data_IF_619832429746
#
_entry.id   IF_619832429746
#
_cell.length_a   1.000
_cell.length_b   1.000
_cell.length_c   1.000
_cell.angle_alpha   90.00
_cell.angle_beta   90.00
_cell.angle_gamma   90.00
#
_symmetry.space_group_name_H-M   'P 1'
#
loop_
_entity.id
_entity.type
_entity.pdbx_description
1 polymer ?
#
# COMPACT_ATOMS: atom_id res chain seq x y z
N UNK A 1 9.43 16.47 33.64
CA UNK A 1 9.24 15.17 32.51
C UNK A 1 10.80 14.91 33.22
N UNK A 2 9.95 13.72 33.93
CA UNK A 2 11.61 12.73 34.22
C UNK A 2 12.07 12.24 33.90
N UNK A 3 13.69 12.69 33.34
CA UNK A 3 14.69 11.89 32.23
C UNK A 3 14.66 10.42 32.41
N UNK A 4 14.43 9.95 31.45
CA UNK A 4 14.51 8.27 31.45
C UNK A 4 15.98 7.90 31.85
N UNK A 5 15.95 7.52 32.89
CA UNK A 5 17.33 7.34 33.26
C UNK A 5 18.08 5.84 32.70
N UNK A 6 19.09 5.92 31.97
CA UNK A 6 19.43 4.88 31.32
C UNK A 6 20.62 4.03 32.21
N UNK A 7 20.99 5.18 33.47
CA UNK A 7 21.75 4.67 34.47
C UNK A 7 22.05 2.97 34.68
N UNK A 8 20.50 2.12 34.73
CA UNK A 8 20.59 0.70 35.08
C UNK A 8 21.47 0.28 33.29
N UNK A 9 21.11 0.49 32.14
CA UNK A 9 22.23 -0.11 30.95
C UNK A 9 23.67 0.25 31.10
N UNK A 10 23.98 1.48 31.45
CA UNK A 10 25.28 1.58 31.38
C UNK A 10 26.33 1.02 32.35
N UNK A 11 25.75 0.41 33.35
CA UNK A 11 26.16 -1.05 33.57
C UNK A 11 26.75 -2.19 32.82
N UNK A 12 26.75 -2.23 31.70
CA UNK A 12 26.54 -3.17 30.90
C UNK A 12 27.53 -2.84 29.54
N UNK A 13 28.84 -2.61 29.83
CA UNK A 13 29.55 -1.41 29.06
C UNK A 13 30.18 -2.75 27.75
N UNK A 14 30.26 -1.94 26.44
CA UNK A 14 30.72 -2.72 25.45
C UNK A 14 31.76 -3.43 25.74
N UNK A 15 32.73 -3.14 26.55
CA UNK A 15 34.22 -3.71 26.72
C UNK A 15 33.85 -4.69 27.41
N UNK A 16 32.92 -5.28 27.56
CA UNK A 16 32.92 -6.52 28.44
C UNK A 16 32.49 -7.43 27.08
N UNK A 17 32.93 -7.38 26.12
CA UNK A 17 31.67 -8.27 24.80
C UNK A 17 33.03 -9.47 24.49
N UNK A 18 34.20 -8.52 24.49
CA UNK A 18 35.32 -9.17 24.01
C UNK A 18 36.33 -10.37 25.05
N UNK A 19 36.20 -9.62 26.37
CA UNK A 19 36.36 -10.30 27.30
C UNK A 19 35.29 -11.77 27.56
N UNK A 20 34.18 -11.48 27.65
CA UNK A 20 33.16 -12.92 27.33
C UNK A 20 33.34 -13.44 26.41
N UNK A 21 33.71 -13.49 25.14
CA UNK A 21 34.37 -14.21 24.31
C UNK A 21 35.22 -14.62 24.62
N UNK A 22 36.55 -14.49 24.73
CA UNK A 22 37.68 -15.35 25.56
C UNK A 22 37.42 -16.28 26.65
N UNK A 23 36.38 -15.55 27.53
CA UNK A 23 36.32 -16.50 28.55
C UNK A 23 35.18 -18.07 27.78
N UNK A 24 34.52 -17.35 27.27
CA UNK A 24 33.69 -18.74 26.21
C UNK A 24 34.68 -19.61 25.51
N UNK A 25 35.63 -18.86 25.25
CA UNK A 25 36.73 -19.96 24.46
C UNK A 25 37.41 -20.66 25.65
N UNK A 26 38.00 -20.24 26.35
CA UNK A 26 38.44 -21.01 27.88
C UNK A 26 37.35 -21.64 28.17
N UNK A 27 36.16 -22.18 28.16
CA UNK A 27 34.91 -22.78 28.77
C UNK A 27 34.82 -23.79 27.81
N UNK A 28 35.22 -23.48 26.40
CA UNK A 28 35.18 -24.64 25.23
C UNK A 28 36.19 -25.37 25.09
N UNK A 29 37.54 -24.71 25.20
CA UNK A 29 38.69 -25.72 25.64
C UNK A 29 38.71 -26.80 26.47
N UNK A 30 37.99 -26.83 27.63
CA UNK A 30 37.49 -27.55 28.94
C UNK A 30 37.07 -28.47 28.55
N UNK A 31 35.86 -28.49 27.55
CA UNK A 31 34.98 -29.68 27.10
C UNK A 31 35.40 -30.96 26.56
N UNK A 32 36.32 -32.26 27.67
CA UNK A 32 36.85 -32.84 27.52
C UNK A 32 36.69 -33.84 27.69
N UNK A 33 35.28 -34.34 28.67
CA UNK A 33 34.85 -34.91 29.52
C UNK A 33 33.26 -34.78 29.83
N UNK A 34 32.48 -35.74 30.51
CA UNK A 34 30.89 -35.42 30.82
C UNK A 34 31.07 -34.25 31.77
N UNK A 35 32.07 -34.19 32.51
CA UNK A 35 32.15 -33.07 33.55
C UNK A 35 32.56 -31.45 33.28
N UNK A 36 33.45 -31.36 32.18
CA UNK A 36 33.35 -30.27 31.45
C UNK A 36 32.19 -29.91 30.37
N UNK A 37 31.93 -30.86 30.16
CA UNK A 37 30.43 -30.66 29.62
C UNK A 37 29.28 -30.00 30.73
N UNK A 38 29.18 -30.39 31.69
CA UNK A 38 28.13 -30.13 32.91
C UNK A 38 28.36 -28.64 33.30
N UNK A 39 29.70 -28.50 33.14
CA UNK A 39 29.98 -27.36 33.59
C UNK A 39 30.15 -26.29 32.27
N UNK A 40 30.03 -26.27 31.34
CA UNK A 40 30.04 -25.47 29.95
C UNK A 40 28.43 -25.77 30.18
N UNK A 41 27.57 -26.35 30.51
CA UNK A 41 25.97 -25.86 30.86
C UNK A 41 25.05 -24.94 31.51
N UNK A 42 26.05 -25.35 32.70
CA UNK A 42 25.60 -24.58 33.55
C UNK A 42 26.41 -22.97 33.69
N UNK A 43 27.13 -22.93 33.05
CA UNK A 43 28.00 -21.63 32.72
C UNK A 43 27.39 -20.70 31.30
N UNK A 44 26.43 -21.71 30.33
CA UNK A 44 25.63 -21.28 29.66
C UNK A 44 24.20 -20.73 30.15
N UNK A 45 23.78 -21.99 31.33
CA UNK A 45 22.31 -21.17 31.90
C UNK A 45 23.01 -20.18 32.60
N UNK A 46 23.88 -19.67 32.91
CA UNK A 46 24.02 -18.35 34.16
C UNK A 46 24.05 -17.25 33.12
N UNK A 47 25.14 -16.92 32.03
CA UNK A 47 24.52 -16.42 31.13
C UNK A 47 23.36 -16.21 30.08
N UNK A 48 22.62 -17.32 30.09
CA UNK A 48 21.21 -16.57 29.57
C UNK A 48 20.07 -16.30 30.84
N UNK A 49 20.37 -16.49 31.85
CA UNK A 49 19.82 -15.76 32.85
C UNK A 49 19.97 -14.27 33.00
N UNK A 50 21.40 -13.81 32.80
CA UNK A 50 22.00 -12.65 33.12
C UNK A 50 21.45 -11.82 31.59
N UNK A 51 21.45 -12.39 30.34
CA UNK A 51 20.57 -12.00 29.57
C UNK A 51 19.30 -11.72 29.41
N UNK A 52 18.54 -12.40 30.13
CA UNK A 52 17.40 -12.22 30.83
C UNK A 52 16.82 -11.16 31.24
N UNK A 53 17.75 -11.02 32.43
CA UNK A 53 17.77 -9.59 33.07
C UNK A 53 17.98 -8.83 32.71
N UNK A 54 19.25 -8.01 31.38
CA UNK A 54 19.19 -7.27 30.70
C UNK A 54 17.88 -6.94 29.57
N UNK A 55 17.42 -8.24 28.95
CA UNK A 55 16.56 -7.62 28.18
C UNK A 55 15.41 -7.18 29.54
N UNK A 56 14.97 -7.47 30.55
CA UNK A 56 13.85 -7.29 31.60
C UNK A 56 13.61 -5.72 31.53
N UNK A 57 15.39 -5.42 32.03
CA UNK A 57 15.75 -3.87 32.51
C UNK A 57 15.64 -3.03 31.00
N UNK A 58 15.80 -3.71 29.58
CA UNK A 58 15.53 -3.14 28.31
C UNK A 58 14.10 -2.82 27.95
N UNK A 59 13.10 -3.88 28.56
CA UNK A 59 12.11 -4.05 28.32
C UNK A 59 11.10 -2.53 29.00
N UNK A 60 11.33 -2.76 30.69
CA UNK A 60 11.12 -1.33 31.45
C UNK A 60 11.02 -0.29 30.66
N UNK A 61 12.77 -0.24 29.85
CA UNK A 61 13.27 1.16 29.25
C UNK A 61 11.80 1.50 27.95
N UNK A 62 11.97 0.76 26.87
CA UNK A 62 11.03 0.53 25.96
C UNK A 62 9.44 0.60 26.39
N UNK A 63 9.45 -0.03 27.43
CA UNK A 63 7.85 0.60 27.73
C UNK A 63 7.96 1.85 28.31
N UNK A 64 8.52 2.54 28.79
CA UNK A 64 8.52 4.15 29.25
C UNK A 64 9.12 4.78 28.35
N UNK A 65 9.70 4.72 27.12
CA UNK A 65 9.21 5.18 26.44
C UNK A 65 8.37 5.13 24.97
N UNK A 66 7.63 3.77 25.13
CA UNK A 66 6.50 3.33 24.61
C UNK A 66 5.11 4.25 25.12
N UNK A 67 5.19 4.19 26.31
CA UNK A 67 4.47 5.40 26.94
C UNK A 67 4.18 7.05 26.82
N UNK A 68 5.34 7.56 26.61
CA UNK A 68 5.90 8.52 26.57
C UNK A 68 5.72 9.10 24.87
N UNK A 69 5.77 7.87 24.21
CA UNK A 69 5.78 8.38 22.37
C UNK A 69 3.81 7.99 22.21
N UNK A 70 3.40 7.03 22.89
CA UNK A 70 1.92 7.53 22.53
C UNK A 70 1.36 8.44 23.64
N UNK A 71 1.84 8.99 24.47
CA UNK A 71 1.09 10.36 24.97
C UNK A 71 1.18 11.08 23.98
N UNK A 72 2.56 11.45 23.23
CA UNK A 72 3.19 12.59 22.68
C UNK A 72 1.89 12.25 21.31
N UNK A 73 1.94 11.06 20.62
CA UNK A 73 1.08 10.84 19.83
C UNK A 73 -0.49 11.14 19.94
N UNK A 74 -0.70 10.92 21.08
CA UNK A 74 -1.98 11.12 21.44
C UNK A 74 -2.54 12.60 21.64
N UNK A 75 -2.11 13.44 22.30
CA UNK A 75 -1.43 14.82 22.09
C UNK A 75 -1.64 15.67 20.50
N UNK A 76 -0.85 14.57 19.31
CA UNK A 76 -0.62 15.13 18.03
C UNK A 76 -1.92 14.87 17.18
N UNK A 77 -2.56 13.73 17.99
CA UNK A 77 -4.04 13.22 17.29
C UNK A 77 -4.59 13.95 17.68
N UNK A 78 -5.02 14.21 19.13
CA UNK A 78 -5.84 15.21 19.17
C UNK A 78 -5.71 16.74 18.48
N UNK A 79 -4.89 17.10 18.18
CA UNK A 79 -4.62 18.46 17.30
C UNK A 79 -5.11 18.46 15.74
N UNK A 80 -4.44 17.08 15.28
CA UNK A 80 -4.45 17.18 13.90
C UNK A 80 -5.45 16.43 13.05
N UNK A 81 -5.66 15.23 14.38
CA UNK A 81 -7.35 14.53 13.74
C UNK A 81 -8.36 15.44 13.17
N UNK A 82 -8.59 16.40 14.46
CA UNK A 82 -9.53 17.39 13.47
C UNK A 82 -9.52 17.67 12.60
N UNK A 83 -8.38 18.65 12.53
CA UNK A 83 -8.09 19.26 10.97
C UNK A 83 -8.09 18.17 9.61
N UNK A 84 -7.37 16.77 10.28
CA UNK A 84 -7.35 16.43 9.13
C UNK A 84 -9.18 15.94 8.42
N UNK A 85 -10.01 15.23 9.21
CA UNK A 85 -10.86 15.03 9.00
C UNK A 85 -11.79 16.70 8.54
N UNK A 86 -11.85 17.80 9.06
CA UNK A 86 -12.45 18.92 8.51
C UNK A 86 -11.81 19.19 7.41
N UNK A 87 -10.46 18.95 6.67
CA UNK A 87 -10.02 18.91 5.13
C UNK A 87 -10.39 17.61 4.43
N UNK A 88 -10.91 16.43 5.05
CA UNK A 88 -11.38 15.38 4.17
C UNK A 88 -13.58 15.61 3.82
N UNK A 89 -14.33 16.42 4.83
CA UNK A 89 -14.81 16.80 4.24
C UNK A 89 -14.82 17.74 3.32
N UNK A 90 -14.93 18.77 3.33
CA UNK A 90 -14.51 19.91 2.73
C UNK A 90 -13.59 19.12 1.14
N UNK A 91 -13.01 18.55 0.55
CA UNK A 91 -12.24 17.45 -0.03
C UNK A 91 -13.21 16.88 -0.67
N UNK A 92 -13.92 15.62 -0.08
CA UNK A 92 -15.18 15.05 -0.63
C UNK A 92 -16.32 16.22 -1.05
N UNK A 93 -16.54 17.08 -0.21
CA UNK A 93 -17.55 18.24 -1.38
C UNK A 93 -17.33 18.54 -2.31
N UNK A 94 -15.90 19.25 -2.42
CA UNK A 94 -15.10 19.81 -3.51
C UNK A 94 -15.08 18.38 -4.57
N UNK A 95 -14.68 17.62 -4.49
CA UNK A 95 -15.45 16.27 -5.71
C UNK A 95 -16.75 16.30 -5.60
N UNK A 96 -17.67 15.86 -5.22
CA UNK A 96 -18.77 16.19 -4.88
C UNK A 96 -19.42 17.12 -6.09
N UNK A 97 -19.24 18.17 -5.91
CA UNK A 97 -19.08 19.78 -6.40
C UNK A 97 -18.66 19.79 -7.88
N UNK A 98 -17.53 19.25 -7.80
CA UNK A 98 -16.44 18.41 -9.33
C UNK A 98 -16.94 18.20 -10.38
N UNK A 99 -18.50 16.77 -9.50
CA UNK A 99 -19.05 16.04 -10.36
C UNK A 99 -19.94 16.76 -10.95
N UNK A 100 -20.40 17.60 -10.47
CA UNK A 100 -21.77 18.37 -10.67
C UNK A 100 -21.38 19.26 -11.96
N UNK A 101 -20.40 19.87 -11.56
CA UNK A 101 -19.77 20.63 -12.67
C UNK A 101 -19.38 20.23 -13.82
N UNK A 102 -18.77 18.74 -13.78
CA UNK A 102 -18.97 18.28 -14.83
C UNK A 102 -20.15 17.95 -15.74
N UNK A 103 -20.84 17.76 -15.25
CA UNK A 103 -21.95 16.94 -15.64
C UNK A 103 -23.15 18.53 -16.35
N UNK A 104 -23.15 19.87 -15.96
CA UNK A 104 -23.71 20.76 -15.94
C UNK A 104 -22.71 21.45 -17.01
N UNK A 105 -21.65 21.01 -17.06
CA UNK A 105 -20.53 21.82 -18.16
C UNK A 105 -20.72 20.94 -19.25
N UNK A 106 -21.08 19.29 -19.39
CA UNK A 106 -21.01 18.50 -20.75
C UNK A 106 -22.52 19.10 -20.84
N UNK A 107 -23.76 19.10 -20.41
CA UNK A 107 -24.92 19.57 -21.12
C UNK A 107 -24.92 20.79 -21.76
N UNK A 108 -24.09 21.84 -20.78
CA UNK A 108 -23.67 23.08 -21.72
C UNK A 108 -23.43 23.37 -23.26
N UNK A 109 -22.27 22.15 -22.89
CA UNK A 109 -21.51 22.49 -24.01
C UNK A 109 -22.46 21.27 -25.32
N UNK A 110 -23.09 20.26 -24.90
CA UNK A 110 -23.84 19.87 -25.58
C UNK A 110 -24.89 20.49 -26.52
N UNK A 111 -25.74 21.35 -25.62
CA UNK A 111 -26.64 22.50 -26.24
C UNK A 111 -26.19 23.12 -26.69
N UNK A 112 -25.10 23.91 -26.66
CA UNK A 112 -24.41 24.63 -27.67
C UNK A 112 -23.39 24.40 -28.97
N UNK A 113 -23.27 22.44 -28.72
CA UNK A 113 -23.00 22.00 -30.03
C UNK A 113 -24.31 21.72 -30.53
N UNK A 114 -25.73 21.60 -30.07
CA UNK A 114 -26.66 21.48 -30.97
C UNK A 114 -27.27 22.67 -31.44
N UNK A 115 -27.26 23.87 -30.79
CA UNK A 115 -27.37 24.93 -31.40
C UNK A 115 -26.35 25.67 -32.89
N UNK A 116 -25.10 25.17 -32.22
CA UNK A 116 -24.28 25.89 -33.64
C UNK A 116 -24.57 24.82 -34.83
N UNK A 117 -24.63 23.66 -34.50
CA UNK A 117 -25.20 22.54 -35.68
C UNK A 117 -26.43 23.23 -36.54
N UNK A 118 -27.46 23.50 -35.77
CA UNK A 118 -28.92 24.17 -36.51
C UNK A 118 -28.32 25.58 -37.50
N UNK A 119 -27.50 26.61 -36.25
CA UNK A 119 -27.22 27.74 -37.30
C UNK A 119 -26.33 27.18 -38.50
N UNK A 120 -25.43 26.31 -38.28
CA UNK A 120 -24.54 25.47 -39.60
C UNK A 120 -25.56 25.48 -41.00
N UNK A 121 -26.41 24.64 -40.13
CA UNK A 121 -27.58 24.18 -41.35
C UNK A 121 -28.69 25.06 -41.83
N UNK A 122 -28.81 26.13 -41.00
CA UNK A 122 -29.99 27.07 -41.41
C UNK A 122 -29.23 28.09 -42.71
N UNK A 123 -27.71 28.91 -41.86
CA UNK A 123 -26.70 29.17 -43.03
C UNK A 123 -26.54 28.18 -44.70
N UNK A 124 -26.15 26.97 -44.23
CA UNK A 124 -26.12 26.47 -45.28
C UNK A 124 -27.35 26.23 -46.75
N UNK A 125 -28.70 25.91 -45.77
CA UNK A 125 -29.80 26.02 -46.64
C UNK A 125 -30.15 27.54 -47.24
N UNK A 126 -29.98 28.48 -46.36
CA UNK A 126 -29.97 29.76 -46.80
C UNK A 126 -29.21 30.05 -48.19
N UNK A 127 -27.98 29.63 -47.93
CA UNK A 127 -27.03 29.66 -48.99
C UNK A 127 -27.39 28.90 -50.17
N UNK A 128 -27.89 27.70 -50.26
CA UNK A 128 -28.22 26.97 -51.34
C UNK A 128 -29.48 27.44 -51.63
N UNK A 129 -30.54 28.16 -51.02
CA UNK A 129 -31.47 28.89 -51.29
C UNK A 129 -31.35 30.15 -52.16
N UNK A 130 -30.06 30.82 -52.15
CA UNK A 130 -29.78 31.88 -52.54
C UNK A 130 -29.16 31.43 -53.90
N UNK A 131 -28.05 30.58 -54.29
CA UNK A 131 -27.47 30.51 -55.20
C UNK A 131 -28.44 29.73 -56.29
N UNK A 132 -29.64 28.58 -55.94
CA UNK A 132 -30.84 28.34 -56.47
C UNK A 132 -31.42 29.39 -57.01
N UNK A 133 -31.49 30.41 -56.70
CA UNK A 133 -32.65 31.67 -57.12
C UNK A 133 -31.78 32.56 -58.27
N UNK A 134 -30.83 32.29 -57.91
CA UNK A 134 -29.54 32.93 -59.05
C UNK A 134 -29.43 31.59 -59.98
N UNK A 135 -29.85 30.72 -60.38
CA UNK A 135 -29.83 29.45 -61.53
C UNK A 135 -29.11 28.85 -60.93
N UNK A 136 -28.26 28.49 -60.38
CA UNK A 136 -26.76 27.73 -60.08
C UNK A 136 -27.53 26.58 -59.32
N UNK A 137 -28.11 25.73 -59.72
CA UNK A 137 -28.31 24.63 -58.80
C UNK A 137 -27.54 23.33 -58.52
N UNK A 138 -26.51 23.17 -59.42
CA UNK A 138 -25.23 22.22 -59.37
C UNK A 138 -24.62 22.51 -57.40
N UNK A 139 -24.49 23.92 -57.57
CA UNK A 139 -23.28 24.39 -56.48
C UNK A 139 -24.29 24.58 -55.40
N UNK A 140 -25.88 24.82 -55.86
CA UNK A 140 -26.35 24.65 -54.23
C UNK A 140 -26.86 23.03 -53.83
N UNK A 141 -26.82 22.32 -54.58
CA UNK A 141 -26.85 20.83 -54.20
C UNK A 141 -25.59 20.43 -53.71
N UNK A 142 -23.92 20.93 -54.22
CA UNK A 142 -22.72 20.57 -53.44
C UNK A 142 -22.91 21.48 -52.21
N UNK A 143 -23.32 22.91 -52.17
CA UNK A 143 -23.61 22.81 -50.08
C UNK A 143 -23.99 21.83 -49.73
N UNK A 144 -25.49 21.44 -49.81
CA UNK A 144 -26.25 20.89 -49.17
C UNK A 144 -25.54 19.44 -48.72
N UNK A 145 -24.90 18.31 -49.52
CA UNK A 145 -24.02 17.39 -49.91
C UNK A 145 -22.79 17.53 -48.43
N UNK A 146 -22.24 18.67 -48.70
CA UNK A 146 -20.84 18.70 -47.92
C UNK A 146 -21.53 19.28 -46.14
N UNK A 147 -20.61 17.66 -45.50
CA UNK A 147 -20.78 17.74 -43.67
C UNK A 147 -19.96 19.02 -43.12
N UNK A 148 -20.34 20.14 -43.50
CA UNK A 148 -19.42 20.82 -42.81
C UNK A 148 -19.99 20.63 -40.79
N UNK A 149 -18.55 21.02 -40.47
CA UNK A 149 -17.93 20.83 -38.90
C UNK A 149 -18.82 22.53 -38.25
N UNK A 150 -19.86 21.96 -37.33
CA UNK A 150 -20.01 23.38 -36.68
C UNK A 150 -18.96 22.83 -35.57
N UNK A 151 -18.04 24.01 -35.07
CA UNK A 151 -18.01 24.13 -34.01
C UNK A 151 -18.14 24.93 -32.85
N UNK A 152 -18.84 24.77 -31.55
CA UNK A 152 -19.42 25.35 -30.80
C UNK A 152 -17.86 25.85 -29.74
N UNK A 153 -18.21 26.85 -29.08
CA UNK A 153 -17.59 27.48 -28.23
C UNK A 153 -17.29 26.61 -27.17
N UNK A 154 -15.71 26.54 -26.56
CA UNK A 154 -15.64 25.35 -25.55
C UNK A 154 -16.19 25.89 -23.79
N UNK A 155 -16.44 25.04 -23.03
CA UNK A 155 -16.56 25.76 -21.79
C UNK A 155 -15.69 25.42 -20.31
N UNK A 156 -14.98 26.35 -19.93
CA UNK A 156 -14.03 25.90 -19.43
C UNK A 156 -14.27 25.70 -17.62
N UNK A 157 -13.76 24.30 -17.19
CA UNK A 157 -13.44 24.31 -16.10
C UNK A 157 -12.62 25.15 -14.98
N UNK A 158 -13.42 25.36 -13.86
CA UNK A 158 -12.67 26.39 -12.80
C UNK A 158 -11.32 25.70 -12.17
N UNK A 159 -10.20 26.46 -12.01
CA UNK A 159 -9.40 25.70 -11.52
C UNK A 159 -8.61 26.45 -10.09
N UNK A 160 -8.34 25.99 -9.25
CA UNK A 160 -7.54 26.69 -8.16
C UNK A 160 -6.19 26.28 -7.88
N UNK A 161 -5.48 27.24 -7.52
CA UNK A 161 -3.95 27.07 -7.59
C UNK A 161 -3.78 26.37 -6.25
N UNK A 162 -2.58 25.57 -6.13
CA UNK A 162 -2.45 24.89 -5.06
C UNK A 162 -3.15 23.51 -4.85
N UNK A 163 -4.15 23.64 -5.95
CA UNK A 163 -4.94 21.74 -5.41
C UNK A 163 -4.73 20.93 -7.17
N UNK A 164 -4.16 19.91 -6.75
CA UNK A 164 -3.67 18.96 -7.64
C UNK A 164 -5.23 18.11 -7.74
N UNK A 165 -6.01 17.63 -8.58
CA UNK A 165 -6.54 16.34 -8.51
C UNK A 165 -5.67 15.12 -9.42
N UNK A 166 -5.52 13.81 -8.44
CA UNK A 166 -5.15 12.88 -9.15
C UNK A 166 -6.54 11.77 -9.41
N UNK A 167 -6.26 11.15 -10.61
CA UNK A 167 -7.30 10.43 -10.94
C UNK A 167 -6.40 9.13 -10.89
N UNK A 168 -7.06 8.03 -9.65
CA UNK A 168 -6.10 6.56 -9.59
C UNK A 168 -7.49 5.82 -9.86
N UNK A 169 -7.08 4.89 -11.21
CA UNK A 169 -8.17 3.42 -11.32
C UNK A 169 -7.17 2.79 -10.01
N UNK A 170 -8.37 1.89 -9.64
CA UNK A 170 -8.18 0.86 -8.49
C UNK A 170 -9.09 -0.68 -9.16
N UNK A 171 -7.93 -1.87 -9.48
CA UNK A 171 -9.36 -2.52 -9.13
C UNK A 171 -9.52 -3.51 -8.35
N UNK A 172 -10.75 -4.39 -7.97
CA UNK A 172 -11.38 -4.81 -6.87
C UNK A 172 -11.76 -6.41 -6.95
N UNK A 173 -11.24 -7.63 -6.48
CA UNK A 173 -10.96 -8.81 -7.22
C UNK A 173 -12.64 -9.13 -6.64
N UNK A 174 -13.31 -9.43 -7.52
CA UNK A 174 -14.71 -10.03 -6.96
C UNK A 174 -14.90 -11.35 -7.37
N UNK A 175 -13.93 -12.18 -7.47
CA UNK A 175 -14.38 -13.34 -7.34
C UNK A 175 -12.64 -13.71 -7.63
N UNK A 176 -12.36 -14.63 -6.54
CA UNK A 176 -10.57 -15.08 -6.38
C UNK A 176 -10.24 -16.27 -7.25
N UNK A 177 -11.46 -16.83 -7.57
CA UNK A 177 -11.40 -18.32 -8.38
C UNK A 177 -11.37 -17.75 -10.11
N UNK A 178 -12.42 -16.73 -10.10
CA UNK A 178 -12.43 -16.53 -11.73
C UNK A 178 -11.07 -15.64 -11.92
N UNK A 179 -9.73 -14.92 -11.09
CA UNK A 179 -8.71 -14.59 -10.50
C UNK A 179 -7.60 -15.37 -11.16
N UNK A 180 -7.77 -16.63 -10.69
CA UNK A 180 -7.26 -17.70 -10.51
C UNK A 180 -7.03 -18.38 -12.07
N UNK A 181 -7.92 -18.60 -12.65
CA UNK A 181 -8.03 -19.21 -14.04
C UNK A 181 -7.53 -18.14 -15.10
N UNK A 182 -7.98 -16.43 -15.00
CA UNK A 182 -7.40 -15.65 -15.58
C UNK A 182 -5.73 -15.89 -15.53
N UNK A 183 -5.18 -15.96 -14.65
CA UNK A 183 -3.61 -16.02 -14.27
C UNK A 183 -3.43 -17.34 -14.57
N UNK A 184 -4.44 -18.26 -14.83
CA UNK A 184 -4.03 -19.35 -15.87
C UNK A 184 -4.02 -19.50 -17.35
N UNK A 185 -5.02 -19.06 -17.53
CA UNK A 185 -4.80 -17.61 -19.11
C UNK A 185 -3.20 -17.35 -19.15
N UNK A 186 -3.51 -16.08 -18.38
CA UNK A 186 -2.02 -15.12 -19.03
C UNK A 186 -1.70 -15.17 -17.72
N UNK A 187 -0.16 -15.89 -17.83
CA UNK A 187 0.87 -16.23 -17.12
C UNK A 187 2.19 -14.52 -16.72
N UNK A 188 1.67 -14.00 -17.35
CA UNK A 188 2.06 -12.72 -17.07
C UNK A 188 1.09 -11.92 -15.98
N UNK A 189 0.22 -11.75 -14.99
CA UNK A 189 -0.53 -12.14 -13.87
C UNK A 189 -0.01 -12.36 -12.77
N UNK A 190 1.26 -13.58 -12.85
CA UNK A 190 1.66 -14.24 -11.64
C UNK A 190 1.77 -13.39 -10.07
N UNK A 191 2.71 -12.19 -11.17
CA UNK A 191 2.77 -11.45 -9.49
C UNK A 191 1.36 -10.75 -8.91
N UNK A 192 0.03 -10.64 -9.55
CA UNK A 192 -1.10 -10.31 -8.64
C UNK A 192 -0.98 -11.22 -7.87
N UNK A 193 -1.08 -12.45 -7.42
CA UNK A 193 -1.26 -13.31 -6.74
C UNK A 193 -0.21 -13.72 -5.31
N UNK A 194 -0.02 -13.27 -4.24
CA UNK A 194 0.89 -13.56 -3.14
C UNK A 194 0.45 -14.91 -2.64
N UNK A 195 1.24 -15.81 -2.46
CA UNK A 195 1.11 -16.89 -1.35
C UNK A 195 1.12 -16.59 0.28
N UNK A 196 0.03 -16.90 1.30
CA UNK A 196 0.64 -16.69 2.38
C UNK A 196 1.49 -17.92 3.09
N UNK A 197 2.67 -17.59 3.04
CA UNK A 197 3.32 -18.26 3.36
C UNK A 197 3.43 -18.85 5.27
N UNK A 198 2.72 -18.07 6.08
CA UNK A 198 2.51 -18.33 6.63
C UNK A 198 1.46 -19.53 7.15
N UNK A 199 0.52 -19.30 6.49
CA UNK A 199 -0.70 -19.60 6.65
C UNK A 199 -0.25 -21.35 6.26
N UNK A 200 0.41 -21.14 5.01
CA UNK A 200 0.97 -22.88 4.50
C UNK A 200 1.49 -23.51 5.75
N UNK A 201 2.60 -22.79 6.13
CA UNK A 201 3.63 -23.48 7.00
C UNK A 201 2.60 -24.22 8.43
N UNK A 202 1.70 -23.05 8.94
CA UNK A 202 0.98 -23.36 10.06
C UNK A 202 0.06 -24.85 9.69
N UNK A 203 -0.75 -24.40 8.24
CA UNK A 203 -1.13 -25.68 7.82
C UNK A 203 -0.48 -27.01 7.96
N UNK A 204 0.88 -26.66 7.05
CA UNK A 204 1.55 -28.20 6.86
C UNK A 204 2.42 -28.86 8.33
N UNK A 205 2.15 -27.82 9.11
CA UNK A 205 3.08 -27.95 10.57
C UNK A 205 1.26 -29.24 11.48
N UNK A 206 -0.01 -28.33 11.70
CA UNK A 206 -0.73 -28.41 11.93
C UNK A 206 -0.90 -30.72 10.95
N UNK A 207 -1.16 -30.58 9.89
CA UNK A 207 -1.19 -32.30 9.41
C UNK A 207 0.13 -33.00 9.59
N UNK A 208 1.04 -32.65 10.00
CA UNK A 208 2.84 -33.65 10.35
C UNK A 208 1.87 -34.33 11.45
N UNK A 209 1.93 -32.84 12.76
CA UNK A 209 1.80 -33.40 14.29
C UNK A 209 1.20 -34.18 14.57
N UNK A 210 -0.10 -34.28 13.63
CA UNK A 210 -1.41 -35.38 13.64
C UNK A 210 -1.06 -36.85 12.88
N UNK A 211 0.00 -37.03 12.32
CA UNK A 211 0.33 -37.89 12.10
C UNK A 211 -0.07 -38.34 10.69
N UNK A 212 -0.68 -37.44 9.95
CA UNK A 212 -0.77 -37.27 8.54
C UNK A 212 0.35 -37.23 7.52
N UNK A 213 0.57 -37.36 6.18
CA UNK A 213 1.33 -36.76 5.19
C UNK A 213 0.71 -35.75 4.60
N UNK A 214 1.10 -34.50 4.14
CA UNK A 214 0.66 -32.99 3.03
C UNK A 214 1.50 -33.52 1.72
N UNK A 215 0.30 -33.87 0.96
CA UNK A 215 0.86 -33.08 -0.05
C UNK A 215 -0.19 -32.42 -0.89
N UNK A 216 0.56 -30.81 -1.03
CA UNK A 216 0.20 -29.97 -2.27
C UNK A 216 0.77 -30.14 -2.99
N UNK A 217 0.26 -29.83 -4.18
CA UNK A 217 0.62 -29.58 -6.03
C UNK A 217 1.89 -28.19 -5.80
N UNK A 218 2.96 -28.25 -5.66
CA UNK A 218 3.81 -26.63 -5.89
C UNK A 218 4.25 -26.49 -4.61
N UNK A 219 4.00 -27.48 -3.51
CA UNK A 219 4.32 -27.28 -2.01
C UNK A 219 4.83 -28.53 -1.48
N UNK A 220 6.58 -27.99 -1.01
CA UNK A 220 7.61 -29.12 -1.05
C UNK A 220 7.14 -29.27 1.21
N UNK A 221 7.15 -29.98 1.68
CA UNK A 221 7.12 -29.51 3.26
C UNK A 221 8.43 -29.95 3.50
N UNK A 222 9.38 -29.41 4.88
CA UNK A 222 10.95 -29.67 5.04
C UNK A 222 11.08 -29.63 6.40
N UNK A 223 11.74 -30.14 6.99
CA UNK A 223 12.17 -29.88 8.81
C UNK A 223 13.03 -28.98 8.54
N UNK A 224 13.13 -28.21 9.45
CA UNK A 224 14.07 -27.22 10.18
C UNK A 224 14.40 -27.47 11.52
N UNK A 225 15.98 -27.86 12.06
CA UNK A 225 16.43 -27.99 13.36
C UNK A 225 16.77 -26.87 13.47
N UNK A 226 16.70 -26.14 14.47
CA UNK A 226 16.90 -24.69 15.28
C UNK A 226 17.09 -24.74 16.89
N UNK A 227 18.44 -24.41 17.14
CA UNK A 227 18.95 -24.31 18.59
C UNK A 227 18.00 -23.43 19.20
N UNK A 228 17.10 -23.26 20.15
CA UNK A 228 16.39 -22.31 20.86
C UNK A 228 17.39 -21.27 21.47
N UNK A 229 17.36 -20.00 20.54
CA UNK A 229 18.49 -19.01 21.35
C UNK A 229 19.75 -19.06 20.94
N UNK A 230 19.70 -19.20 19.51
CA UNK A 230 20.99 -19.28 19.03
C UNK A 230 20.24 -18.42 16.93
N UNK A 231 20.47 -17.23 16.68
CA UNK A 231 19.99 -16.83 15.67
C UNK A 231 21.20 -17.54 14.17
N UNK A 232 20.14 -18.38 13.82
CA UNK A 232 20.49 -18.86 12.26
C UNK A 232 20.81 -17.80 11.35
N UNK A 233 21.91 -17.31 10.79
CA UNK A 233 21.75 -16.26 9.59
C UNK A 233 21.02 -16.16 8.43
#
# INVERSE_FOLDING_TARGET
MESISTTKLDKYAPSEADALAEEANAVVSRITDAAGYCAAAEWIKARKAEIKSIESDAEEIKDAVNLLRNLILDKIRKVVWPRKHGIKIIAERMVAWKQEERILLKNEQDRLMSESVKEADEERLAAAEQLAAQGNLALAEAILENAGHASARIVSEVKVEGINHKKRWRARVMNKRDLIHAIERDPGLMDAVKVDQKWLDDYVHDKITGGGTVSINGVEPYEEETIRGVPTK
#
